data_IF_577445953991
#
_entry.id   IF_577445953991
#
_cell.length_a   1.000
_cell.length_b   1.000
_cell.length_c   1.000
_cell.angle_alpha   90.00
_cell.angle_beta   90.00
_cell.angle_gamma   90.00
#
_symmetry.space_group_name_H-M   'P 1'
#
loop_
_entity.id
_entity.type
_entity.pdbx_description
1 polymer ?
#
# COMPACT_ATOMS: atom_id res chain seq x y z
N UNK A 1 -68.63 -28.87 -30.40
CA UNK A 1 -67.84 -27.87 -29.86
C UNK A 1 -67.53 -28.57 -28.54
N UNK A 2 -65.79 -28.76 -28.74
CA UNK A 2 -65.01 -29.40 -27.85
C UNK A 2 -64.03 -28.68 -26.82
N UNK A 3 -63.86 -28.35 -25.94
CA UNK A 3 -62.84 -27.46 -25.38
C UNK A 3 -61.61 -28.27 -25.09
N UNK A 4 -60.32 -27.58 -25.26
CA UNK A 4 -58.94 -27.67 -25.20
C UNK A 4 -58.89 -28.42 -24.12
N UNK A 5 -58.72 -29.52 -23.32
CA UNK A 5 -57.73 -30.01 -22.33
C UNK A 5 -56.54 -29.35 -22.06
N UNK A 6 -56.36 -28.58 -21.05
CA UNK A 6 -54.77 -27.94 -20.78
C UNK A 6 -53.95 -29.16 -19.49
N UNK A 7 -53.18 -29.31 -20.14
CA UNK A 7 -51.92 -29.99 -19.56
C UNK A 7 -51.45 -29.56 -18.69
N UNK A 8 -51.28 -29.97 -16.90
CA UNK A 8 -50.74 -29.51 -16.18
C UNK A 8 -49.66 -29.98 -16.11
N UNK A 9 -48.47 -28.74 -16.42
CA UNK A 9 -46.95 -28.80 -16.30
C UNK A 9 -47.17 -29.44 -14.58
N UNK A 10 -46.55 -30.54 -14.20
CA UNK A 10 -46.24 -30.53 -13.00
C UNK A 10 -44.55 -30.46 -12.23
N UNK A 11 -44.35 -29.18 -12.60
CA UNK A 11 -42.71 -29.05 -11.90
C UNK A 11 -42.49 -29.42 -10.74
N UNK A 12 -42.07 -30.65 -10.55
CA UNK A 12 -41.19 -31.39 -9.68
C UNK A 12 -39.93 -30.69 -8.85
N UNK A 13 -40.20 -29.81 -7.89
CA UNK A 13 -39.21 -29.11 -7.32
C UNK A 13 -38.79 -29.90 -6.43
N UNK A 14 -37.36 -30.16 -7.27
CA UNK A 14 -36.13 -30.98 -6.92
C UNK A 14 -35.54 -30.83 -5.37
N UNK A 15 -36.03 -31.32 -4.56
CA UNK A 15 -35.75 -30.90 -3.28
C UNK A 15 -33.91 -30.45 -3.10
N UNK A 16 -33.99 -29.06 -2.86
CA UNK A 16 -32.69 -28.69 -2.64
C UNK A 16 -32.19 -29.52 -1.45
N UNK A 17 -31.29 -30.26 -1.49
CA UNK A 17 -29.98 -31.01 -0.54
C UNK A 17 -30.24 -30.53 0.95
N UNK A 18 -30.83 -30.83 1.52
CA UNK A 18 -30.09 -30.11 2.99
C UNK A 18 -29.05 -30.07 3.45
N UNK A 19 -28.93 -28.73 3.37
CA UNK A 19 -27.56 -28.06 3.76
C UNK A 19 -26.97 -28.92 5.03
N UNK A 20 -26.02 -29.50 5.31
CA UNK A 20 -25.50 -30.22 6.64
C UNK A 20 -24.99 -28.75 7.26
N UNK A 21 -25.21 -28.83 8.58
CA UNK A 21 -24.64 -28.05 9.48
C UNK A 21 -24.01 -27.32 9.03
N UNK A 22 -24.16 -25.69 8.88
CA UNK A 22 -22.78 -24.55 8.10
C UNK A 22 -22.33 -24.61 9.32
N UNK A 23 -20.88 -25.04 9.40
CA UNK A 23 -20.01 -25.12 10.34
C UNK A 23 -19.34 -23.64 10.02
N UNK A 24 -19.27 -23.04 11.50
CA UNK A 24 -18.28 -21.45 10.90
C UNK A 24 -17.51 -20.84 12.53
N UNK A 25 -16.72 -20.46 12.07
CA UNK A 25 -15.49 -20.55 13.02
C UNK A 25 -15.52 -18.94 13.00
N UNK A 26 -15.26 -18.49 14.34
CA UNK A 26 -14.83 -17.09 14.99
C UNK A 26 -13.98 -16.81 15.86
N UNK A 27 -13.48 -16.06 15.37
CA UNK A 27 -12.22 -15.46 15.95
C UNK A 27 -12.22 -13.99 16.31
N UNK A 28 -12.52 -13.97 17.34
CA UNK A 28 -12.53 -12.42 17.84
C UNK A 28 -11.27 -11.26 17.63
N UNK A 29 -9.91 -11.67 17.81
CA UNK A 29 -8.77 -10.89 17.76
C UNK A 29 -7.62 -12.04 17.04
N UNK A 30 -6.53 -11.45 16.23
CA UNK A 30 -5.31 -11.92 16.06
C UNK A 30 -4.65 -11.12 15.86
N UNK A 31 -3.28 -11.59 16.33
CA UNK A 31 -2.27 -10.53 15.95
C UNK A 31 -1.21 -10.92 15.21
N UNK A 32 -0.22 -10.33 14.44
CA UNK A 32 0.97 -11.14 13.46
C UNK A 32 2.00 -9.87 13.92
N UNK A 33 3.23 -10.77 14.21
CA UNK A 33 4.62 -9.64 13.70
C UNK A 33 5.38 -9.98 13.07
N UNK A 34 5.69 -9.85 11.59
CA UNK A 34 6.45 -9.94 10.71
C UNK A 34 8.08 -8.64 10.86
N UNK A 35 8.92 -9.56 10.62
CA UNK A 35 10.33 -8.69 10.81
C UNK A 35 10.82 -9.07 9.04
N UNK A 36 12.01 -8.06 8.80
CA UNK A 36 13.24 -7.97 7.80
C UNK A 36 11.69 -8.41 6.15
N UNK A 37 10.88 -7.77 5.85
CA UNK A 37 9.85 -8.63 4.70
C UNK A 37 10.02 -8.18 3.78
N UNK A 38 10.70 -8.87 2.39
CA UNK A 38 10.68 -8.57 1.64
C UNK A 38 9.63 -8.60 0.22
N UNK A 39 9.27 -7.50 -0.10
CA UNK A 39 8.40 -7.22 -1.35
C UNK A 39 9.43 -7.31 -3.05
N UNK A 40 9.83 -8.63 -2.86
CA UNK A 40 10.39 -8.97 -4.39
C UNK A 40 11.91 -8.26 -4.33
N UNK A 41 12.62 -7.54 -5.04
CA UNK A 41 13.68 -7.02 -5.03
C UNK A 41 12.98 -5.13 -4.84
N UNK A 42 12.18 -4.73 -4.66
CA UNK A 42 11.94 -3.86 -4.71
C UNK A 42 11.64 -2.81 -3.48
N UNK A 43 11.58 -3.65 -2.12
CA UNK A 43 11.22 -3.41 -0.74
C UNK A 43 11.31 -4.00 -0.20
N UNK A 44 12.37 -3.71 1.32
CA UNK A 44 11.99 -4.87 2.07
C UNK A 44 11.98 -3.42 3.84
N UNK A 45 10.58 -4.09 4.28
CA UNK A 45 9.78 -3.80 5.87
C UNK A 45 11.13 -4.38 6.72
N UNK A 46 11.49 -3.17 7.62
CA UNK A 46 11.77 -3.74 8.83
C UNK A 46 10.72 -4.45 9.51
N UNK A 47 10.15 -4.15 9.96
CA UNK A 47 8.64 -4.41 10.40
C UNK A 47 7.62 -4.49 10.16
N UNK A 48 6.16 -5.43 10.43
CA UNK A 48 4.94 -5.27 10.15
C UNK A 48 4.42 -5.61 11.52
N UNK A 49 3.72 -4.57 11.65
CA UNK A 49 2.41 -5.35 12.66
C UNK A 49 1.07 -4.88 12.06
N UNK A 50 0.61 -6.05 11.92
CA UNK A 50 -1.17 -6.47 12.10
C UNK A 50 -1.40 -7.54 13.00
N UNK A 51 -2.74 -6.22 13.21
CA UNK A 51 -3.73 -6.64 14.35
C UNK A 51 -5.54 -7.03 13.46
N UNK A 52 -5.80 -8.68 13.46
CA UNK A 52 -6.97 -8.20 12.88
C UNK A 52 -8.09 -8.36 13.71
N UNK A 53 -9.05 -8.01 13.50
CA UNK A 53 -10.44 -8.11 14.36
C UNK A 53 -11.74 -8.40 13.77
N UNK A 54 -12.60 -9.61 14.09
CA UNK A 54 -13.44 -9.90 13.59
C UNK A 54 -13.46 -10.81 12.68
N UNK A 55 -13.14 -11.74 12.71
CA UNK A 55 -12.59 -13.08 12.01
C UNK A 55 -13.41 -13.91 12.02
N UNK A 56 -13.73 -14.11 10.75
CA UNK A 56 -14.63 -15.17 10.32
C UNK A 56 -14.70 -16.54 9.37
N UNK A 57 -15.04 -17.49 9.65
CA UNK A 57 -14.53 -18.18 8.69
C UNK A 57 -15.54 -19.27 7.83
N UNK A 58 -16.31 -19.41 7.11
CA UNK A 58 -17.17 -20.45 6.58
C UNK A 58 -16.27 -22.01 6.26
N UNK A 59 -17.28 -22.89 7.08
CA UNK A 59 -16.45 -24.20 6.56
C UNK A 59 -17.03 -24.38 5.52
N UNK A 60 -17.87 -24.14 4.77
CA UNK A 60 -18.28 -24.47 3.19
C UNK A 60 -17.24 -24.69 2.11
N UNK A 61 -17.86 -25.71 0.93
CA UNK A 61 -16.32 -25.68 -0.01
C UNK A 61 -16.00 -24.28 -0.53
N UNK A 62 -14.94 -23.70 -0.77
CA UNK A 62 -14.89 -22.60 -1.36
C UNK A 62 -14.95 -20.95 0.09
N UNK A 63 -14.93 -21.78 0.81
CA UNK A 63 -15.57 -20.54 2.30
C UNK A 63 -14.45 -19.80 2.30
N UNK A 64 -15.34 -18.29 2.32
CA UNK A 64 -14.52 -17.49 2.89
C UNK A 64 -13.81 -16.85 3.79
N UNK A 65 -12.41 -16.57 3.92
CA UNK A 65 -12.24 -15.99 5.28
C UNK A 65 -12.76 -14.58 5.08
N UNK A 66 -13.11 -13.87 6.14
CA UNK A 66 -13.55 -12.60 5.95
C UNK A 66 -13.22 -11.95 7.48
N UNK A 67 -12.22 -10.84 7.03
CA UNK A 67 -11.80 -9.91 8.49
C UNK A 67 -12.34 -8.72 8.23
N UNK A 68 -13.15 -8.38 9.14
CA UNK A 68 -13.98 -6.95 9.75
C UNK A 68 -13.23 -6.09 9.26
N UNK A 69 -12.12 -6.37 10.08
CA UNK A 69 -10.88 -4.92 10.65
C UNK A 69 -9.78 -5.04 10.63
N UNK A 70 -8.80 -4.40 10.06
CA UNK A 70 -7.21 -5.58 9.82
C UNK A 70 -6.78 -4.16 9.72
N UNK A 71 -6.02 -3.13 11.49
CA UNK A 71 -4.98 -2.77 11.30
C UNK A 71 -3.55 -3.27 11.32
N UNK A 72 -3.18 -1.76 10.56
CA UNK A 72 -1.31 -2.34 10.80
C UNK A 72 -0.34 -1.25 10.56
N UNK A 73 0.37 -1.49 11.44
CA UNK A 73 1.79 -0.57 11.35
C UNK A 73 3.17 -1.11 10.54
N UNK A 74 3.58 -0.44 9.46
CA UNK A 74 4.86 -0.72 8.57
C UNK A 74 6.15 0.22 9.30
N UNK A 75 7.09 -0.28 9.38
CA UNK A 75 8.22 -0.04 9.56
C UNK A 75 9.19 -0.27 8.50
N UNK A 76 9.68 1.20 7.95
CA UNK A 76 10.66 1.30 7.21
C UNK A 76 12.08 2.06 7.23
N UNK A 77 13.26 1.59 7.50
CA UNK A 77 14.48 2.16 7.54
C UNK A 77 14.65 2.93 6.48
N UNK A 78 15.87 4.00 7.02
CA UNK A 78 16.15 4.97 6.18
C UNK A 78 16.76 3.89 5.06
N UNK A 79 17.86 3.31 5.40
CA UNK A 79 18.48 1.68 4.48
C UNK A 79 17.65 1.30 3.03
N UNK A 80 16.43 1.13 3.73
CA UNK A 80 15.49 0.15 2.65
C UNK A 80 14.80 1.26 1.81
N UNK A 81 14.63 2.74 2.54
CA UNK A 81 13.95 3.86 1.29
C UNK A 81 14.94 3.95 0.23
N UNK A 82 15.90 4.02 0.98
CA UNK A 82 17.34 4.18 0.05
C UNK A 82 17.80 3.01 -1.01
N UNK A 83 17.25 1.99 -0.77
CA UNK A 83 17.71 0.90 -1.73
C UNK A 83 16.39 0.97 -2.55
N UNK A 84 15.35 1.22 -2.06
CA UNK A 84 14.55 1.53 -3.63
C UNK A 84 14.51 2.69 -4.32
N UNK A 85 15.03 3.96 -4.07
CA UNK A 85 15.73 5.36 -4.47
C UNK A 85 16.48 4.97 -5.53
N UNK A 86 17.27 3.96 -5.35
CA UNK A 86 18.69 3.65 -6.08
C UNK A 86 18.37 2.82 -7.76
N UNK A 87 17.21 2.01 -7.21
CA UNK A 87 16.80 1.04 -8.31
C UNK A 87 16.28 1.50 -9.76
N UNK A 88 16.14 2.82 -9.74
CA UNK A 88 15.96 2.72 -11.27
C UNK A 88 16.56 4.38 -12.00
N UNK A 89 17.67 4.28 -12.01
CA UNK A 89 18.11 4.84 -13.17
C UNK A 89 18.11 5.78 -14.65
N UNK A 90 16.67 5.62 -14.82
CA UNK A 90 16.38 6.21 -16.38
C UNK A 90 15.66 7.55 -15.96
N UNK A 91 16.16 8.26 -15.52
CA UNK A 91 15.59 9.46 -14.75
C UNK A 91 16.86 10.87 -14.95
N UNK A 92 16.66 12.13 -15.03
CA UNK A 92 17.14 12.89 -15.01
C UNK A 92 17.77 13.04 -13.34
N UNK A 93 17.30 12.11 -12.63
CA UNK A 93 17.94 12.27 -11.26
C UNK A 93 18.37 11.27 -10.92
N UNK A 94 19.51 11.37 -10.25
CA UNK A 94 20.41 10.38 -9.76
C UNK A 94 21.09 10.47 -8.18
N UNK A 95 21.62 9.46 -7.67
CA UNK A 95 22.13 9.76 -6.55
C UNK A 95 20.89 10.28 -5.19
N UNK A 96 19.62 9.89 -5.50
CA UNK A 96 19.10 9.92 -4.88
C UNK A 96 18.91 9.41 -3.18
N UNK A 97 19.08 9.65 -2.20
CA UNK A 97 19.09 9.79 -0.73
C UNK A 97 18.04 10.24 0.03
N UNK A 98 17.31 9.87 0.46
CA UNK A 98 16.68 10.22 1.86
C UNK A 98 17.13 9.70 3.04
N UNK A 99 17.04 11.27 4.45
CA UNK A 99 17.28 10.80 5.46
C UNK A 99 16.31 11.02 6.22
N UNK A 100 16.33 10.50 7.47
CA UNK A 100 14.77 10.89 8.56
C UNK A 100 15.68 11.79 9.31
N UNK A 101 14.54 12.31 9.62
CA UNK A 101 14.88 13.51 11.17
C UNK A 101 13.74 13.34 11.25
N UNK A 102 13.66 13.75 12.99
CA UNK A 102 12.42 13.30 13.80
C UNK A 102 10.95 14.49 12.94
N UNK A 103 10.10 14.21 12.73
CA UNK A 103 9.23 14.38 12.07
C UNK A 103 9.54 15.31 10.57
N UNK A 104 10.19 15.22 9.87
CA UNK A 104 10.88 15.13 8.53
C UNK A 104 11.43 14.48 7.88
N UNK A 105 11.74 14.77 6.60
CA UNK A 105 12.70 13.67 5.60
C UNK A 105 13.32 14.96 4.55
N UNK A 106 14.99 14.57 5.07
CA UNK A 106 15.98 15.03 4.22
C UNK A 106 15.85 14.38 2.75
N UNK A 107 15.79 14.72 1.68
CA UNK A 107 16.25 14.39 0.46
C UNK A 107 17.29 15.38 -0.12
N UNK A 108 18.14 14.42 -0.73
CA UNK A 108 19.22 14.73 -1.80
C UNK A 108 19.39 13.59 -2.54
N UNK A 109 20.09 14.55 -4.07
CA UNK A 109 20.73 13.75 -5.13
C UNK A 109 21.63 14.88 -6.25
N UNK A 110 21.46 14.48 -7.22
CA UNK A 110 21.78 15.09 -8.65
C UNK A 110 20.91 14.99 -9.17
N UNK A 111 20.25 16.11 -10.00
CA UNK A 111 19.95 16.75 -11.18
C UNK A 111 20.32 16.76 -12.12
N UNK A 112 20.33 15.85 -13.66
CA UNK A 112 20.70 16.30 -14.79
C UNK A 112 19.95 17.48 -15.97
N UNK A 113 20.38 18.45 -16.09
CA UNK A 113 19.22 19.48 -17.10
C UNK A 113 20.02 18.87 -18.49
N UNK A 114 19.36 19.67 -19.12
CA UNK A 114 19.49 19.79 -20.59
C UNK A 114 20.95 19.51 -21.14
N UNK A 115 21.67 20.59 -20.06
CA UNK A 115 23.46 20.92 -20.24
C UNK A 115 23.60 19.34 -19.89
N UNK A 116 23.34 18.51 -19.56
CA UNK A 116 24.17 17.05 -18.84
C UNK A 116 24.82 16.80 -17.83
N UNK A 117 25.03 18.51 -17.33
CA UNK A 117 25.64 18.85 -16.17
C UNK A 117 24.83 18.29 -15.02
N UNK A 118 25.55 17.57 -13.65
CA UNK A 118 24.81 17.48 -12.60
C UNK A 118 24.70 18.42 -11.57
N UNK A 119 23.48 18.69 -11.23
CA UNK A 119 23.36 19.63 -10.14
C UNK A 119 23.04 19.20 -8.79
N UNK A 120 23.43 19.50 -7.65
CA UNK A 120 23.48 18.54 -6.82
C UNK A 120 22.11 19.28 -5.97
N UNK A 121 21.00 18.61 -5.47
CA UNK A 121 20.06 19.52 -4.77
C UNK A 121 20.19 18.73 -3.09
N UNK A 122 19.70 19.90 -2.00
CA UNK A 122 19.52 18.57 -1.11
C UNK A 122 18.15 19.57 -0.43
N UNK A 123 16.78 18.98 -0.01
CA UNK A 123 15.99 19.69 0.73
C UNK A 123 15.47 18.78 1.68
N UNK A 124 14.48 19.26 2.79
CA UNK A 124 13.80 19.19 3.74
C UNK A 124 12.46 18.70 3.55
N UNK A 125 11.51 18.15 3.99
CA UNK A 125 10.16 18.70 3.36
C UNK A 125 9.74 17.88 4.78
N UNK A 126 8.12 17.78 5.05
CA UNK A 126 7.33 16.96 6.19
C UNK A 126 6.22 15.96 5.29
N UNK A 127 6.77 14.83 5.01
CA UNK A 127 6.02 13.68 4.89
C UNK A 127 4.29 13.60 4.95
N UNK A 128 3.38 13.60 4.26
CA UNK A 128 2.23 13.69 4.60
C UNK A 128 1.39 12.80 4.05
N UNK A 129 -0.09 11.91 4.28
CA UNK A 129 -0.86 11.10 4.03
C UNK A 129 -1.50 11.97 3.14
N UNK A 130 -1.92 11.94 1.71
CA UNK A 130 -2.92 11.98 0.72
C UNK A 130 -3.76 11.25 0.27
N UNK A 131 -4.69 11.88 0.35
CA UNK A 131 -6.49 10.95 0.00
C UNK A 131 -6.31 9.72 0.83
N UNK A 132 -5.37 9.42 1.83
CA UNK A 132 -5.49 8.50 2.43
C UNK A 132 -4.82 7.03 1.93
N UNK A 133 -4.58 7.00 0.98
CA UNK A 133 -3.82 6.15 0.50
C UNK A 133 -2.57 6.33 -0.19
N UNK A 134 -1.42 7.32 -0.35
CA UNK A 134 -0.49 8.26 -0.82
C UNK A 134 0.54 8.77 0.35
N UNK A 135 1.48 8.63 0.18
CA UNK A 135 2.35 9.48 1.04
C UNK A 135 3.00 10.58 -0.37
N UNK A 136 3.11 12.07 0.24
CA UNK A 136 3.38 13.14 -0.66
C UNK A 136 4.23 13.93 0.21
N UNK A 137 5.60 14.57 -0.71
CA UNK A 137 5.80 16.06 -0.08
C UNK A 137 5.51 17.09 -0.24
N UNK A 138 5.14 18.22 0.70
CA UNK A 138 4.74 19.30 0.36
C UNK A 138 6.10 20.09 -0.52
N UNK A 139 5.80 20.28 -1.70
CA UNK A 139 6.86 21.08 -2.42
C UNK A 139 7.35 22.47 -1.48
N UNK A 140 5.64 23.10 -1.32
CA UNK A 140 5.88 24.65 -0.78
C UNK A 140 7.17 24.48 0.63
N UNK A 141 7.21 23.62 1.38
CA UNK A 141 7.88 23.16 2.51
C UNK A 141 9.42 22.99 2.35
N UNK A 142 9.85 22.57 1.02
CA UNK A 142 10.87 22.63 0.60
C UNK A 142 11.64 23.77 1.05
N UNK A 143 13.02 23.45 1.94
CA UNK A 143 13.98 24.22 2.62
C UNK A 143 15.15 23.93 1.48
N UNK A 144 16.11 24.86 0.66
CA UNK A 144 17.11 24.31 0.14
C UNK A 144 17.78 23.89 1.38
N UNK A 145 19.48 22.49 1.43
CA UNK A 145 20.16 23.01 1.96
C UNK A 145 21.28 23.28 1.56
N UNK A 146 22.18 24.24 1.71
CA UNK A 146 23.69 24.44 0.67
C UNK A 146 23.81 25.24 -0.33
N UNK A 147 23.89 26.51 0.18
CA UNK A 147 24.73 27.27 -0.68
C UNK A 147 24.51 27.85 -2.45
N UNK A 148 23.52 27.09 -2.93
CA UNK A 148 23.04 27.69 -4.33
C UNK A 148 21.82 27.99 -4.19
N UNK A 149 21.30 29.09 -5.17
CA UNK A 149 19.99 29.40 -4.60
C UNK A 149 19.89 28.66 -5.81
N UNK A 150 18.85 27.64 -5.80
CA UNK A 150 17.40 26.54 -6.38
C UNK A 150 16.17 27.69 -7.31
N UNK A 151 16.23 28.37 -8.00
CA UNK A 151 15.14 29.11 -8.88
C UNK A 151 13.95 28.22 -8.28
N UNK A 152 12.88 28.88 -7.90
CA UNK A 152 11.77 28.32 -7.07
C UNK A 152 10.89 27.03 -8.25
N UNK A 153 11.06 27.56 -9.02
CA UNK A 153 10.36 26.62 -10.13
C UNK A 153 10.90 25.23 -10.46
N UNK A 154 12.38 25.20 -10.04
CA UNK A 154 12.82 23.96 -10.27
C UNK A 154 13.02 23.19 -9.21
N UNK A 155 12.62 23.95 -7.77
CA UNK A 155 12.23 23.45 -6.68
C UNK A 155 10.93 22.79 -6.91
N UNK A 156 9.44 23.47 -7.20
CA UNK A 156 8.36 22.55 -7.62
C UNK A 156 8.72 21.15 -8.62
N UNK A 157 9.06 22.15 -9.55
CA UNK A 157 9.36 20.81 -10.33
C UNK A 157 10.37 19.12 -9.74
N UNK A 158 11.56 19.04 -9.06
CA UNK A 158 11.86 18.30 -8.71
C UNK A 158 11.43 17.64 -7.50
N UNK A 159 10.55 18.37 -6.70
CA UNK A 159 9.09 18.44 -6.26
C UNK A 159 8.10 17.17 -6.45
N UNK A 160 7.96 17.67 -7.62
CA UNK A 160 6.70 16.99 -8.24
C UNK A 160 7.56 15.51 -8.94
N UNK A 161 8.56 15.38 -9.48
CA UNK A 161 9.16 14.32 -9.86
C UNK A 161 9.31 13.75 -9.07
N UNK A 162 9.84 13.65 -7.71
CA UNK A 162 9.62 12.54 -6.35
C UNK A 162 8.55 12.76 -5.64
N UNK A 163 7.49 12.93 -5.76
CA UNK A 163 6.31 12.80 -5.18
C UNK A 163 5.95 11.64 -6.66
N UNK A 164 6.07 11.95 -7.78
CA UNK A 164 5.32 11.36 -8.99
C UNK A 164 6.09 9.74 -8.57
N UNK A 165 7.50 9.72 -8.05
CA UNK A 165 8.58 8.39 -7.93
C UNK A 165 7.70 7.80 -6.57
N UNK A 166 7.72 8.45 -5.53
CA UNK A 166 7.23 8.23 -4.09
C UNK A 166 5.45 7.00 -4.46
N UNK A 167 4.74 8.01 -5.15
CA UNK A 167 3.40 7.83 -5.45
C UNK A 167 3.96 6.20 -6.35
N UNK A 168 4.85 6.35 -7.24
CA UNK A 168 4.03 4.93 -7.90
C UNK A 168 5.02 4.16 -7.07
N UNK A 169 6.02 4.06 -6.11
CA UNK A 169 6.70 3.14 -5.21
C UNK A 169 5.75 2.42 -3.84
N UNK A 170 4.72 4.05 -3.35
CA UNK A 170 4.05 3.96 -2.45
C UNK A 170 2.81 4.25 -2.17
N UNK A 171 2.31 3.69 -3.32
CA UNK A 171 0.64 4.09 -3.64
C UNK A 171 -0.16 2.88 -2.91
N UNK A 172 -0.87 2.71 -1.91
CA UNK A 172 -1.34 1.54 -1.61
C UNK A 172 -3.06 1.17 -2.04
N UNK A 173 -3.43 2.11 -2.76
CA UNK A 173 -4.12 2.09 -3.72
C UNK A 173 -4.36 0.53 -4.65
N UNK A 174 -3.11 0.41 -5.40
CA UNK A 174 -2.53 -0.52 -5.95
C UNK A 174 -3.10 -1.95 -5.38
N UNK A 175 -3.16 -1.75 -4.00
CA UNK A 175 -3.02 -3.03 -3.23
C UNK A 175 -4.27 -4.04 -3.55
N UNK A 176 -4.53 -5.34 -4.04
CA UNK A 176 -5.77 -5.94 -4.16
C UNK A 176 -6.65 -5.86 -3.38
N UNK A 177 -6.75 -5.18 -2.24
CA UNK A 177 -7.59 -4.91 -0.82
C UNK A 177 -7.36 -3.44 -0.73
N UNK A 178 -8.71 -2.82 -0.32
CA UNK A 178 -8.69 -1.82 0.31
C UNK A 178 -8.08 -1.34 1.47
N UNK A 179 -7.29 -0.38 1.43
CA UNK A 179 -6.13 -0.05 2.40
C UNK A 179 -6.41 1.59 2.08
N UNK A 180 -6.11 2.16 3.94
CA UNK A 180 -6.71 3.20 4.23
C UNK A 180 -5.54 3.96 4.96
N UNK A 181 -4.84 4.97 4.66
CA UNK A 181 -3.26 4.99 6.00
C UNK A 181 -4.05 6.32 6.51
N UNK A 182 -3.76 6.10 7.47
CA UNK A 182 -4.31 6.53 9.12
C UNK A 182 -3.43 7.63 9.51
N UNK A 183 -2.10 7.19 9.87
CA UNK A 183 -1.45 7.46 10.89
C UNK A 183 0.41 7.82 9.86
N UNK A 184 1.23 8.70 10.19
CA UNK A 184 2.41 8.98 9.33
C UNK A 184 3.59 9.35 10.49
N UNK A 185 4.20 8.58 10.89
CA UNK A 185 5.29 9.29 11.67
C UNK A 185 6.45 8.96 11.39
N UNK A 186 7.58 10.01 11.31
CA UNK A 186 9.19 10.13 11.05
C UNK A 186 9.44 10.30 12.29
N UNK A 187 10.67 8.95 12.72
CA UNK A 187 11.14 9.19 13.25
C UNK A 187 13.02 9.16 13.02
N UNK A 188 13.89 9.65 13.85
CA UNK A 188 15.32 9.42 13.29
C UNK A 188 15.54 7.87 12.67
N UNK A 189 16.06 7.95 11.70
CA UNK A 189 16.34 6.53 10.48
C UNK A 189 15.54 5.58 10.28
N UNK A 190 14.12 5.95 10.53
CA UNK A 190 12.98 5.39 10.17
C UNK A 190 11.51 6.11 9.59
N UNK A 191 10.77 5.28 9.01
CA UNK A 191 9.37 5.78 8.87
C UNK A 191 8.33 4.47 9.37
N UNK A 192 7.17 5.69 9.93
CA UNK A 192 6.14 4.34 11.15
C UNK A 192 4.72 4.96 9.96
N UNK A 193 4.71 4.03 9.29
CA UNK A 193 3.37 4.16 8.38
C UNK A 193 1.97 3.26 8.89
N UNK A 194 1.00 3.75 9.50
CA UNK A 194 -0.07 3.07 10.06
C UNK A 194 -1.37 3.32 8.97
N UNK A 195 -2.21 2.36 9.38
CA UNK A 195 -3.12 2.26 8.35
C UNK A 195 -4.55 1.07 8.92
N UNK A 196 -5.27 0.91 7.88
CA UNK A 196 -6.36 -0.29 8.37
C UNK A 196 -7.26 -0.98 7.04
N UNK A 197 -7.46 -1.35 6.91
CA UNK A 197 -8.28 -2.93 5.51
C UNK A 197 -9.11 -3.16 6.00
N UNK A 198 -10.24 -3.65 5.02
CA UNK A 198 -10.66 -5.12 5.24
C UNK A 198 -10.64 -5.94 4.16
N UNK A 199 -11.00 -7.19 4.48
CA UNK A 199 -9.94 -8.42 3.80
C UNK A 199 -11.21 -9.23 3.78
N UNK A 200 -11.57 -9.62 2.50
CA UNK A 200 -12.75 -10.53 2.12
C UNK A 200 -11.37 -11.78 1.39
N UNK A 201 -10.85 -12.94 1.71
CA UNK A 201 -10.30 -13.99 1.09
C UNK A 201 -11.13 -15.23 0.97
N UNK A 202 -11.67 -15.33 -1.00
CA UNK A 202 -11.89 -16.45 -1.26
C UNK A 202 -11.00 -17.72 -1.26
N UNK A 203 -10.78 -18.55 -1.19
CA UNK A 203 -9.94 -19.97 -1.58
C UNK A 203 -10.25 -19.68 -2.66
N UNK A 204 -8.82 -20.03 -3.93
CA UNK A 204 -9.01 -20.13 -4.95
C UNK A 204 -9.00 -21.37 -5.28
N UNK A 205 -10.13 -21.84 -5.37
CA UNK A 205 -10.56 -23.33 -6.48
C UNK A 205 -9.75 -23.14 -7.25
N UNK A 206 -8.69 -24.00 -7.02
CA UNK A 206 -8.52 -24.77 -8.08
C UNK A 206 -9.17 -25.57 -9.17
N UNK A 207 -9.16 -25.21 -10.25
CA UNK A 207 -10.20 -26.22 -11.73
C UNK A 207 -8.59 -26.90 -11.17
N UNK A 208 -8.82 -28.17 -10.90
CA UNK A 208 -8.16 -29.38 -11.03
C UNK A 208 -8.30 -29.86 -12.58
N UNK A 209 -7.41 -29.19 -13.32
CA UNK A 209 -7.47 -29.96 -14.86
C UNK A 209 -6.66 -31.27 -14.82
#
# INVERSE_FOLDING_TARGET
MSKPSATRFEIERAARPKSGPEMSIQVDSAALTARRIRFGDLFTLEEARLQAEDISLSAAPGGAIRIGSLTGTLVATESAVNHALHGRAEDSLSDLRAAFLTGRMRIEGRYRGPLGLPIPFAFTSVPEIEGGARIRLDPRKLSVVAGVPVPGALLEFLGERINARLARALDVSRLPFAVRLTDLKVETGRILLSGTATLEVSPRTSDSA
#
